data_IF_685003379350
#
_entry.id   IF_685003379350
#
_cell.length_a   1.000
_cell.length_b   1.000
_cell.length_c   1.000
_cell.angle_alpha   90.00
_cell.angle_beta   90.00
_cell.angle_gamma   90.00
#
_symmetry.space_group_name_H-M   'P 1'
#
loop_
_entity.id
_entity.type
_entity.pdbx_description
1 polymer ?
#
# COMPACT_ATOMS: atom_id res chain seq x y z
N UNK A 1 30.38 44.17 -31.63
CA UNK A 1 30.93 43.79 -30.98
C UNK A 1 30.10 44.00 -29.17
N UNK A 2 30.80 44.79 -28.67
CA UNK A 2 29.94 45.10 -27.01
C UNK A 2 28.86 45.34 -27.22
N UNK A 3 27.87 45.49 -27.75
CA UNK A 3 26.34 45.28 -27.87
C UNK A 3 25.33 43.58 -27.68
N UNK A 4 26.08 42.79 -28.47
CA UNK A 4 25.89 41.31 -28.44
C UNK A 4 26.19 40.86 -27.26
N UNK A 5 27.38 41.05 -26.51
CA UNK A 5 27.93 40.76 -25.38
C UNK A 5 26.55 40.89 -24.14
N UNK A 6 26.48 42.56 -24.49
CA UNK A 6 25.69 42.88 -23.40
C UNK A 6 24.37 42.12 -22.90
N UNK A 7 23.57 41.90 -24.59
CA UNK A 7 22.53 40.49 -24.33
C UNK A 7 22.64 39.66 -23.69
N UNK A 8 24.02 38.85 -24.07
CA UNK A 8 24.17 37.18 -23.77
C UNK A 8 24.04 37.38 -22.17
N UNK A 9 24.96 38.64 -21.34
CA UNK A 9 24.92 38.58 -20.21
C UNK A 9 23.75 38.91 -19.69
N UNK A 10 23.03 39.89 -20.33
CA UNK A 10 21.26 40.39 -19.84
C UNK A 10 20.27 38.88 -20.06
N UNK A 11 21.11 38.42 -20.78
CA UNK A 11 19.77 36.88 -20.85
C UNK A 11 20.18 35.94 -19.88
N UNK A 12 21.50 35.50 -19.53
CA UNK A 12 21.88 34.81 -18.38
C UNK A 12 21.78 35.39 -17.33
N UNK A 13 21.40 36.13 -16.77
CA UNK A 13 21.04 37.21 -15.64
C UNK A 13 19.54 36.96 -15.34
N UNK A 14 18.78 36.87 -16.53
CA UNK A 14 17.54 36.80 -16.73
C UNK A 14 17.03 35.30 -16.26
N UNK A 15 17.71 34.75 -16.89
CA UNK A 15 17.63 33.15 -16.94
C UNK A 15 17.97 32.62 -14.88
N UNK A 16 19.12 33.09 -14.20
CA UNK A 16 18.76 32.92 -12.77
C UNK A 16 18.24 33.54 -11.94
N UNK A 17 17.47 34.79 -12.33
CA UNK A 17 16.68 35.22 -11.72
C UNK A 17 15.52 34.38 -11.88
N UNK A 18 14.94 34.09 -12.92
CA UNK A 18 14.00 32.88 -12.88
C UNK A 18 14.34 31.69 -12.11
N UNK A 19 15.29 30.86 -12.65
CA UNK A 19 15.48 30.32 -11.19
C UNK A 19 15.39 29.71 -10.00
N UNK A 20 16.13 32.06 -9.47
CA UNK A 20 15.81 31.49 -8.55
C UNK A 20 14.42 31.78 -7.81
N UNK A 21 14.05 32.73 -8.44
CA UNK A 21 12.43 32.65 -8.46
C UNK A 21 11.76 31.74 -8.11
N UNK A 22 11.76 30.40 -9.19
CA UNK A 22 10.73 29.09 -9.03
C UNK A 22 11.31 28.54 -7.83
N UNK A 23 13.16 28.79 -7.55
CA UNK A 23 13.46 27.89 -6.40
C UNK A 23 12.12 28.10 -5.24
N UNK A 24 12.34 29.47 -4.67
CA UNK A 24 11.38 30.39 -3.86
C UNK A 24 10.30 30.39 -3.58
N UNK A 25 9.54 30.21 -4.74
CA UNK A 25 8.22 29.71 -4.40
C UNK A 25 7.90 28.21 -4.68
N UNK A 26 8.80 27.18 -4.67
CA UNK A 26 8.33 26.05 -4.24
C UNK A 26 8.89 25.81 -3.13
N UNK A 27 10.09 26.39 -2.50
CA UNK A 27 9.81 26.46 -1.03
C UNK A 27 8.84 27.20 -0.22
N UNK A 28 8.25 27.92 -0.48
CA UNK A 28 6.92 28.56 -0.10
C UNK A 28 5.84 27.39 0.10
N UNK A 29 5.58 26.97 -1.50
CA UNK A 29 4.05 26.08 -2.02
C UNK A 29 4.72 24.47 -1.37
N UNK A 30 5.58 24.41 -0.94
CA UNK A 30 5.87 23.18 -0.58
C UNK A 30 7.23 22.96 0.27
N UNK A 31 6.38 24.07 1.49
CA UNK A 31 6.60 23.78 2.57
C UNK A 31 6.68 22.80 3.78
N UNK A 32 6.97 21.36 3.60
CA UNK A 32 6.61 20.34 4.59
C UNK A 32 7.32 21.21 5.77
N UNK A 33 6.76 21.33 7.05
CA UNK A 33 6.68 21.90 7.95
C UNK A 33 7.41 20.47 8.87
N UNK A 34 8.33 20.24 8.41
CA UNK A 34 9.20 18.82 9.38
C UNK A 34 8.89 19.07 10.91
N UNK A 35 7.37 18.85 11.49
CA UNK A 35 7.53 18.23 12.52
C UNK A 35 7.94 17.08 12.62
N UNK A 36 9.14 16.53 12.83
CA UNK A 36 9.70 15.84 13.39
C UNK A 36 9.02 16.25 15.04
N UNK A 37 8.07 15.25 15.52
CA UNK A 37 8.10 15.21 16.87
C UNK A 37 8.78 13.81 17.20
N UNK A 38 10.32 14.36 17.46
CA UNK A 38 11.26 13.67 17.83
C UNK A 38 10.01 13.98 19.80
N UNK A 39 9.27 12.56 19.96
CA UNK A 39 9.04 12.19 20.72
C UNK A 39 10.87 11.21 21.59
N UNK A 40 10.78 12.06 22.64
CA UNK A 40 12.03 11.88 23.60
C UNK A 40 11.39 11.05 24.45
N UNK A 41 11.64 9.63 24.18
CA UNK A 41 11.56 8.39 24.65
C UNK A 41 12.89 8.97 26.00
N UNK A 42 12.42 8.88 27.35
CA UNK A 42 13.64 8.79 28.68
C UNK A 42 13.56 7.32 29.21
N UNK A 43 14.20 6.86 28.77
CA UNK A 43 14.96 5.55 28.84
C UNK A 43 14.85 5.73 30.26
N UNK A 44 14.31 5.26 30.96
CA UNK A 44 14.15 4.68 32.49
C UNK A 44 14.39 3.30 32.30
N UNK A 45 15.87 2.64 32.42
CA UNK A 45 15.98 1.20 32.79
C UNK A 45 14.84 0.85 34.46
N UNK A 46 14.74 -0.66 33.89
CA UNK A 46 13.47 -1.44 34.10
C UNK A 46 13.99 -2.63 33.19
N UNK A 47 14.32 -3.80 34.13
CA UNK A 47 14.42 -4.72 33.28
C UNK A 47 13.17 -5.64 33.74
N UNK A 48 12.90 -6.30 31.86
CA UNK A 48 12.25 -7.33 31.80
C UNK A 48 10.56 -7.11 31.43
N UNK A 49 10.45 -6.71 30.62
CA UNK A 49 8.59 -7.02 30.24
C UNK A 49 8.88 -6.83 28.07
N UNK A 50 8.67 -8.15 27.79
CA UNK A 50 8.47 -8.61 26.81
C UNK A 50 7.93 -7.37 25.76
N UNK A 51 8.52 -7.01 24.71
CA UNK A 51 8.08 -6.18 23.83
C UNK A 51 6.42 -6.44 23.40
N UNK A 52 5.67 -5.90 23.91
CA UNK A 52 4.31 -5.79 23.34
C UNK A 52 4.23 -5.30 21.82
N UNK A 53 5.24 -5.65 20.82
CA UNK A 53 4.54 -5.36 19.19
C UNK A 53 3.16 -5.10 19.72
N UNK A 54 2.51 -3.61 19.61
CA UNK A 54 1.35 -3.48 19.33
C UNK A 54 0.68 -4.28 18.20
N UNK A 55 0.15 -5.65 18.72
CA UNK A 55 -0.22 -6.52 17.56
C UNK A 55 -1.99 -6.27 17.17
N UNK A 56 -1.62 -5.34 16.23
CA UNK A 56 -3.37 -4.67 15.58
C UNK A 56 -4.26 -5.44 15.89
N UNK A 57 -5.45 -5.64 17.13
CA UNK A 57 -6.37 -6.16 17.33
C UNK A 57 -6.71 -6.50 15.92
N UNK A 58 -6.58 -7.79 15.44
CA UNK A 58 -7.21 -8.03 13.92
C UNK A 58 -8.76 -7.89 14.43
N UNK A 59 -9.02 -8.84 15.80
CA UNK A 59 -10.59 -8.57 15.87
C UNK A 59 -11.29 -7.78 15.62
N UNK A 60 -10.91 -6.00 16.57
CA UNK A 60 -11.19 -4.33 16.33
C UNK A 60 -11.12 -4.15 14.88
N UNK A 61 -9.59 -4.22 14.27
CA UNK A 61 -9.68 -4.14 13.23
C UNK A 61 -10.74 -4.29 11.82
N UNK A 62 -11.54 -5.84 12.58
CA UNK A 62 -12.34 -6.43 11.06
C UNK A 62 -13.74 -6.18 11.44
N UNK A 63 -14.05 -5.87 13.09
CA UNK A 63 -15.28 -4.93 13.47
C UNK A 63 -15.26 -3.92 12.85
N UNK A 64 -14.75 -3.04 12.05
CA UNK A 64 -14.88 -2.18 11.41
C UNK A 64 -15.65 -2.35 10.18
N UNK A 65 -15.56 -3.39 9.27
CA UNK A 65 -15.61 -3.46 8.26
C UNK A 65 -17.23 -4.31 8.12
N UNK A 66 -17.38 -4.17 7.14
CA UNK A 66 -19.29 -5.55 6.61
C UNK A 66 -18.61 -6.14 5.17
N UNK A 67 -18.99 -7.06 5.00
CA UNK A 67 -18.86 -7.96 3.47
C UNK A 67 -19.81 -6.85 2.66
N UNK A 68 -20.77 -6.28 2.84
CA UNK A 68 -21.84 -5.43 2.05
C UNK A 68 -20.67 -4.37 1.60
N UNK A 69 -19.88 -4.00 2.47
CA UNK A 69 -19.28 -2.75 2.24
C UNK A 69 -17.88 -3.05 1.21
N UNK A 70 -17.45 -4.76 1.86
CA UNK A 70 -16.34 -5.10 0.72
C UNK A 70 -16.66 -5.77 -0.26
N UNK A 71 -17.45 -5.59 -1.16
CA UNK A 71 -18.37 -6.25 -1.80
C UNK A 71 -18.44 -4.88 -2.88
N UNK A 72 -18.98 -3.68 -2.41
CA UNK A 72 -18.72 -2.43 -2.87
C UNK A 72 -16.96 -2.39 -3.42
N UNK A 73 -16.30 -1.80 -2.24
CA UNK A 73 -14.90 -1.66 -2.44
C UNK A 73 -14.08 -2.69 -3.53
N UNK A 74 -14.28 -3.65 -3.30
CA UNK A 74 -13.98 -4.94 -4.69
C UNK A 74 -14.12 -4.51 -6.08
N UNK A 75 -14.85 -3.73 -6.00
CA UNK A 75 -15.39 -2.62 -7.53
C UNK A 75 -13.75 -2.62 -7.87
N UNK A 76 -13.22 -2.14 -7.16
CA UNK A 76 -11.57 -1.42 -7.37
C UNK A 76 -10.59 -2.74 -7.71
N UNK A 77 -10.69 -3.84 -7.63
CA UNK A 77 -10.30 -5.25 -7.87
C UNK A 77 -11.01 -5.99 -8.91
N UNK A 78 -12.46 -5.93 -9.53
CA UNK A 78 -12.61 -6.65 -10.25
C UNK A 78 -12.05 -6.14 -11.90
N UNK A 79 -11.71 -5.17 -12.14
CA UNK A 79 -11.30 -5.25 -13.44
C UNK A 79 -9.89 -6.36 -13.25
N UNK A 80 -8.79 -6.38 -12.57
CA UNK A 80 -8.32 -7.07 -12.48
C UNK A 80 -7.89 -8.60 -11.82
N UNK A 81 -9.11 -8.72 -11.06
CA UNK A 81 -8.92 -10.02 -10.31
C UNK A 81 -10.40 -10.97 -10.87
N UNK A 82 -10.98 -12.40 -10.86
CA UNK A 82 -12.48 -12.76 -10.32
C UNK A 82 -12.28 -13.22 -9.09
N UNK A 83 -13.60 -13.46 -8.46
CA UNK A 83 -13.93 -13.44 -7.20
C UNK A 83 -15.17 -14.97 -7.17
N UNK A 84 -14.92 -15.43 -8.03
CA UNK A 84 -16.32 -16.18 -8.12
C UNK A 84 -15.61 -17.56 -8.14
N UNK A 85 -16.38 -18.67 -7.40
CA UNK A 85 -16.24 -20.34 -7.77
C UNK A 85 -15.91 -20.64 -9.06
N UNK A 86 -14.49 -21.16 -9.42
CA UNK A 86 -14.34 -21.47 -10.48
C UNK A 86 -13.40 -20.49 -11.89
N UNK A 87 -13.81 -19.07 -10.81
CA UNK A 87 -13.39 -18.18 -11.83
C UNK A 87 -12.26 -17.76 -12.40
N UNK A 88 -11.81 -17.62 -14.02
CA UNK A 88 -10.74 -17.80 -14.24
C UNK A 88 -9.82 -16.41 -14.02
N UNK A 89 -8.46 -16.65 -13.86
CA UNK A 89 -6.80 -15.83 -14.06
C UNK A 89 -7.61 -14.87 -15.17
N UNK A 90 -7.32 -13.49 -14.59
CA UNK A 90 -7.74 -12.12 -15.52
C UNK A 90 -5.84 -11.61 -15.68
N UNK A 91 -5.91 -10.35 -15.34
CA UNK A 91 -4.38 -9.57 -15.04
C UNK A 91 -3.57 -9.68 -14.04
N UNK A 92 -4.21 -9.97 -12.80
CA UNK A 92 -4.28 -10.93 -11.74
C UNK A 92 -4.67 -12.06 -11.81
N UNK A 93 -4.30 -12.84 -10.11
CA UNK A 93 -5.19 -14.37 -10.23
C UNK A 93 -6.46 -14.33 -10.07
N UNK A 94 -6.99 -14.91 -10.30
CA UNK A 94 -8.72 -15.20 -9.10
C UNK A 94 -8.27 -15.44 -7.71
N UNK A 95 -9.34 -14.90 -6.93
CA UNK A 95 -9.48 -14.34 -5.82
C UNK A 95 -10.22 -15.49 -5.18
N UNK A 96 -10.89 -16.16 -5.44
CA UNK A 96 -11.84 -17.12 -4.45
C UNK A 96 -10.78 -18.15 -4.06
N UNK A 97 -11.16 -18.18 -2.66
CA UNK A 97 -10.58 -18.66 -1.26
C UNK A 97 -9.16 -18.59 -1.55
N UNK A 98 -8.88 -17.31 -1.48
CA UNK A 98 -8.05 -16.23 -1.42
C UNK A 98 -7.03 -16.76 0.21
N UNK A 99 -8.50 -16.67 1.26
CA UNK A 99 -7.46 -16.92 2.39
C UNK A 99 -7.03 -18.11 2.57
N UNK A 100 -5.61 -18.27 3.71
CA UNK A 100 -4.94 -19.31 3.69
C UNK A 100 -4.46 -20.01 2.51
N UNK A 101 -4.70 -19.58 1.49
CA UNK A 101 -3.56 -19.89 -0.16
C UNK A 101 -2.55 -19.21 0.06
N UNK A 102 -1.17 -20.04 -0.26
CA UNK A 102 0.01 -19.30 -0.27
C UNK A 102 0.28 -18.28 -1.50
N UNK A 103 1.42 -17.53 -0.97
CA UNK A 103 1.49 -16.33 -2.28
C UNK A 103 1.87 -17.18 -3.05
N UNK A 104 1.77 -16.93 -4.48
CA UNK A 104 2.46 -17.63 -6.08
C UNK A 104 1.99 -18.75 -5.91
N UNK A 105 0.70 -19.10 -5.17
CA UNK A 105 0.56 -20.81 -5.31
C UNK A 105 -0.35 -21.62 -6.29
N UNK A 106 -1.35 -20.68 -7.34
CA UNK A 106 -1.40 -21.29 -8.58
C UNK A 106 -0.76 -21.51 -9.87
N UNK A 107 -0.72 -22.58 -10.07
CA UNK A 107 -0.23 -22.65 -11.18
C UNK A 107 -0.23 -22.58 -12.73
N UNK A 108 -1.60 -22.14 -12.84
CA UNK A 108 -1.83 -21.37 -14.14
C UNK A 108 -1.86 -19.89 -13.98
N UNK A 109 -1.07 -19.02 -13.40
CA UNK A 109 -1.52 -17.75 -13.37
C UNK A 109 0.76 -17.34 -13.20
N UNK A 110 0.99 -16.66 -13.95
CA UNK A 110 2.60 -16.52 -14.27
C UNK A 110 2.58 -15.11 -13.17
N UNK A 111 2.98 -15.16 -11.76
CA UNK A 111 2.81 -14.76 -10.65
C UNK A 111 4.89 -14.02 -10.88
N UNK A 112 4.59 -12.67 -10.34
CA UNK A 112 6.49 -12.36 -9.96
C UNK A 112 7.07 -13.14 -9.16
N UNK A 113 8.30 -13.16 -9.52
CA UNK A 113 9.36 -13.65 -8.71
C UNK A 113 9.49 -13.43 -7.43
N UNK A 114 9.17 -12.31 -6.93
CA UNK A 114 9.17 -12.00 -5.35
C UNK A 114 8.09 -12.27 -4.67
N UNK A 115 6.73 -12.28 -5.49
CA UNK A 115 5.58 -12.82 -4.76
C UNK A 115 5.85 -13.87 -4.79
N UNK A 116 6.27 -15.02 -5.17
CA UNK A 116 6.76 -16.72 -5.28
C UNK A 116 7.59 -16.90 -4.11
N UNK A 117 8.79 -15.75 -3.84
CA UNK A 117 9.74 -15.98 -2.78
C UNK A 117 9.40 -15.35 -1.38
N UNK A 118 7.63 -14.57 -1.46
CA UNK A 118 7.32 -14.34 -0.39
C UNK A 118 6.83 -15.62 0.72
N UNK A 119 6.43 -16.40 -0.21
CA UNK A 119 5.80 -18.09 0.50
C UNK A 119 5.50 -18.07 1.89
N UNK A 120 4.78 -16.96 1.81
CA UNK A 120 3.69 -16.31 3.15
C UNK A 120 2.04 -16.85 2.81
N UNK A 121 1.24 -17.49 3.92
CA UNK A 121 0.04 -17.47 3.27
C UNK A 121 -0.93 -16.35 3.61
N UNK A 122 -1.60 -16.23 3.20
CA UNK A 122 -2.70 -14.84 3.03
C UNK A 122 -3.30 -15.35 4.43
N UNK A 123 -3.39 -14.79 5.73
CA UNK A 123 -4.16 -14.60 6.49
C UNK A 123 -4.70 -13.32 6.52
N UNK A 124 -5.77 -12.69 7.29
CA UNK A 124 -6.01 -11.40 7.50
C UNK A 124 -5.08 -10.56 7.86
N UNK A 125 -3.67 -10.36 8.22
CA UNK A 125 -2.98 -9.67 9.01
C UNK A 125 -1.89 -9.69 7.65
N UNK A 126 -1.47 -10.51 6.99
CA UNK A 126 -0.91 -10.12 5.40
C UNK A 126 -1.54 -9.71 4.31
N UNK A 127 -2.93 -9.85 4.23
CA UNK A 127 -4.07 -8.95 3.47
C UNK A 127 -3.99 -7.59 3.90
N UNK A 128 -3.95 -7.45 5.12
CA UNK A 128 -4.36 -5.77 5.53
C UNK A 128 -2.81 -5.03 5.43
N UNK A 129 -1.85 -5.91 5.32
CA UNK A 129 -0.57 -4.60 5.37
C UNK A 129 -0.55 -4.53 3.93
N UNK A 130 -0.68 -6.19 3.13
CA UNK A 130 -0.51 -6.26 1.33
C UNK A 130 -1.35 -4.90 0.63
N UNK A 131 -2.92 -5.02 1.26
CA UNK A 131 -3.67 -4.34 0.57
C UNK A 131 -3.60 -2.72 1.00
N UNK A 132 -2.77 -2.05 2.13
CA UNK A 132 -2.72 -0.99 2.37
C UNK A 132 -1.38 -0.26 1.46
N UNK A 133 -0.40 -0.91 1.08
CA UNK A 133 0.48 -0.71 -0.05
C UNK A 133 1.15 -1.78 -0.83
N UNK A 134 0.80 -2.40 -1.78
CA UNK A 134 1.24 -3.72 -1.99
C UNK A 134 2.99 -3.57 -2.82
N UNK A 135 3.01 -2.86 -3.38
CA UNK A 135 4.86 -2.22 -3.58
C UNK A 135 5.69 -2.49 -2.83
N UNK A 136 5.35 -1.41 -1.81
CA UNK A 136 5.98 -1.77 -0.49
C UNK A 136 5.99 -2.62 0.50
N UNK A 137 4.76 -3.60 0.63
CA UNK A 137 4.93 -4.72 1.58
C UNK A 137 5.69 -5.75 0.83
N UNK A 138 5.33 -6.40 -0.76
CA UNK A 138 5.95 -6.86 -0.98
C UNK A 138 6.74 -6.77 -2.67
N UNK A 139 7.98 -5.83 -2.02
CA UNK A 139 9.12 -5.40 -3.23
C UNK A 139 8.93 -6.18 -4.51
N UNK A 140 8.45 -5.68 -5.81
CA UNK A 140 8.68 -6.40 -7.08
C UNK A 140 7.71 -7.45 -7.19
N UNK A 141 6.50 -7.22 -6.14
CA UNK A 141 5.33 -7.48 -7.07
C UNK A 141 4.91 -6.86 -8.25
N UNK A 142 4.13 -7.80 -9.44
CA UNK A 142 3.34 -7.06 -10.02
C UNK A 142 2.16 -6.45 -10.42
N UNK A 143 1.15 -6.51 -9.44
CA UNK A 143 0.07 -5.98 -8.66
C UNK A 143 0.42 -3.92 -8.81
N UNK A 144 -0.19 -3.37 -9.87
CA UNK A 144 -0.11 -2.08 -10.21
C UNK A 144 -1.48 -1.06 -9.70
N UNK A 145 -1.10 -1.29 -8.11
CA UNK A 145 -2.42 -0.88 -6.95
C UNK A 145 -2.13 0.07 -6.37
N UNK A 146 -2.34 0.79 -6.35
CA UNK A 146 -1.58 1.91 -4.92
C UNK A 146 -2.00 1.61 -3.70
N UNK A 147 -3.01 0.64 -3.11
CA UNK A 147 -3.69 0.46 -2.02
C UNK A 147 -4.95 1.18 -1.35
N UNK A 148 -5.24 0.77 -0.32
CA UNK A 148 -5.90 1.11 0.50
C UNK A 148 -6.17 1.66 1.64
N UNK A 149 -5.97 2.75 1.88
CA UNK A 149 -5.66 3.70 3.12
C UNK A 149 -6.41 3.59 3.91
N UNK A 150 -7.85 3.64 3.75
CA UNK A 150 -9.22 3.86 4.41
C UNK A 150 -8.97 2.64 5.40
N UNK A 151 -8.79 2.34 6.88
CA UNK A 151 -9.10 1.04 7.70
C UNK A 151 -10.26 0.32 6.96
N UNK A 152 -11.62 0.55 7.36
CA UNK A 152 -12.97 0.20 6.81
C UNK A 152 -12.82 -0.25 5.89
N UNK A 153 -12.12 0.34 4.77
CA UNK A 153 -12.50 -0.47 3.43
C UNK A 153 -11.50 -1.70 3.44
N UNK A 154 -10.64 -1.64 3.64
CA UNK A 154 -9.48 -3.32 4.15
C UNK A 154 -10.43 -3.67 4.83
N UNK A 155 -10.53 -3.99 5.63
CA UNK A 155 -11.32 -4.49 6.79
C UNK A 155 -12.31 -5.31 5.86
N UNK A 156 -13.73 -4.35 4.80
CA UNK A 156 -14.31 -4.95 4.77
C UNK A 156 -14.09 -5.81 3.16
N UNK A 157 -12.95 -5.27 2.40
CA UNK A 157 -12.99 -6.28 1.08
C UNK A 157 -12.30 -7.44 2.13
N UNK A 158 -11.65 -7.43 2.91
CA UNK A 158 -10.88 -8.66 4.08
C UNK A 158 -11.83 -9.33 3.85
N UNK A 159 -12.97 -9.41 4.84
CA UNK A 159 -14.24 -9.85 4.84
C UNK A 159 -15.00 -10.39 3.82
N UNK A 160 -14.65 -9.62 3.03
CA UNK A 160 -15.64 -10.08 1.36
C UNK A 160 -14.75 -11.09 0.76
N UNK A 161 -13.01 -10.98 0.88
CA UNK A 161 -12.43 -12.12 0.55
C UNK A 161 -12.79 -13.65 1.22
N UNK A 162 -13.09 -12.93 2.37
CA UNK A 162 -13.00 -14.49 3.57
C UNK A 162 -13.83 -15.21 3.12
N UNK A 163 -15.42 -14.56 2.69
CA UNK A 163 -16.63 -14.95 2.55
C UNK A 163 -16.51 -15.51 0.81
N UNK A 164 -15.86 -15.23 0.08
CA UNK A 164 -15.82 -15.82 -1.20
C UNK A 164 -14.75 -17.19 -1.25
N UNK A 165 -15.21 -18.01 -0.55
CA UNK A 165 -14.56 -19.39 -0.46
C UNK A 165 -15.67 -20.11 -0.06
N UNK A 166 -15.24 -21.52 -0.38
CA UNK A 166 -15.86 -22.64 -0.22
C UNK A 166 -16.35 -23.18 1.20
N UNK A 167 -14.60 -22.72 2.42
CA UNK A 167 -14.72 -22.70 3.32
C UNK A 167 -14.26 -21.34 3.98
N UNK A 168 -14.81 -20.28 4.43
CA UNK A 168 -14.71 -19.26 5.31
C UNK A 168 -13.58 -19.54 6.17
N UNK A 169 -12.30 -18.87 6.58
CA UNK A 169 -11.08 -18.58 7.85
C UNK A 169 -12.18 -17.96 8.94
N UNK A 170 -12.01 -18.92 9.84
CA UNK A 170 -12.56 -18.24 11.67
C UNK A 170 -12.58 -17.05 11.95
N UNK A 171 -12.97 -15.98 12.56
CA UNK A 171 -12.85 -14.63 12.05
C UNK A 171 -11.88 -15.04 13.55
N UNK A 172 -10.99 -13.99 14.05
CA UNK A 172 -10.36 -14.45 15.06
C UNK A 172 -11.17 -13.43 16.96
#
# INVERSE_FOLDING_TARGET
MLYEIHKIITSIVIVFLVIIGISKISDIVFKTEENVVAYKVEVQEKQDTVAMEETLDMSSFLAMGTVEHGKKVFKKCAACHSINEGGKNKIGPALWSVMLRKSGELDDYKYSKSLISYNKTWNFEELNGFLLKPATWIKGNKMGFAGLKDDKDRASVILYLNESSSNPYPLP
#
